data_IF_558743140886
#
_entry.id   IF_558743140886
#
_cell.length_a   1.000
_cell.length_b   1.000
_cell.length_c   1.000
_cell.angle_alpha   90.00
_cell.angle_beta   90.00
_cell.angle_gamma   90.00
#
_symmetry.space_group_name_H-M   'P 1'
#
loop_
_entity.id
_entity.type
_entity.pdbx_description
1 polymer ?
#
# COMPACT_ATOMS: atom_id res chain seq x y z
N UNK A 1 -22.05 1.39 11.09
CA UNK A 1 -21.63 2.36 11.01
C UNK A 1 -20.84 2.88 9.11
N UNK A 2 -20.44 1.52 8.93
CA UNK A 2 -19.68 2.11 7.33
C UNK A 2 -20.99 1.49 6.48
N UNK A 3 -21.68 0.35 6.83
CA UNK A 3 -23.03 -0.37 5.87
C UNK A 3 -24.32 1.06 5.23
N UNK A 4 -24.14 2.23 6.70
CA UNK A 4 -24.94 3.24 6.12
C UNK A 4 -24.59 4.22 5.21
N UNK A 5 -23.71 4.05 4.42
CA UNK A 5 -22.87 4.83 3.33
C UNK A 5 -22.29 4.48 2.15
N UNK A 6 -23.81 4.53 1.16
CA UNK A 6 -23.21 4.13 -0.60
C UNK A 6 -21.96 4.22 -0.84
N UNK A 7 -21.22 3.21 -0.62
CA UNK A 7 -20.13 2.60 -0.81
C UNK A 7 -20.55 1.44 -2.21
N UNK A 8 -20.17 1.41 -2.93
CA UNK A 8 -20.52 0.27 -3.87
C UNK A 8 -19.70 -1.03 -3.23
N UNK A 9 -20.96 -2.02 -3.09
CA UNK A 9 -20.30 -3.55 -2.31
C UNK A 9 -20.20 -4.30 -4.03
N UNK A 10 -18.86 -5.04 -3.60
CA UNK A 10 -18.71 -6.16 -3.81
C UNK A 10 -18.65 -7.28 -3.45
N UNK A 11 -18.33 -8.96 -3.83
CA UNK A 11 -18.46 -9.53 -3.41
C UNK A 11 -16.66 -10.51 -4.46
N UNK A 12 -15.66 -10.58 -3.66
CA UNK A 12 -14.41 -11.02 -4.21
C UNK A 12 -14.56 -12.69 -4.22
N UNK A 13 -13.96 -13.19 -5.43
CA UNK A 13 -13.84 -14.82 -5.27
C UNK A 13 -12.77 -15.19 -5.10
N UNK A 14 -11.85 -16.42 -4.39
CA UNK A 14 -10.57 -16.29 -4.81
C UNK A 14 -10.11 -17.25 -5.85
N UNK A 15 -9.33 -17.19 -6.27
CA UNK A 15 -9.13 -18.06 -7.86
C UNK A 15 -7.62 -19.06 -6.84
N UNK A 16 -7.34 -18.56 -6.01
CA UNK A 16 -6.11 -18.99 -5.59
C UNK A 16 -5.03 -18.53 -4.46
N UNK A 17 -3.84 -19.26 -3.93
CA UNK A 17 -3.29 -18.47 -3.53
C UNK A 17 -1.17 -18.53 -3.11
N UNK A 18 -0.53 -18.20 -3.02
CA UNK A 18 0.59 -17.82 -2.77
C UNK A 18 1.46 -17.48 -1.66
N UNK A 19 2.24 -18.68 -0.89
CA UNK A 19 3.71 -17.75 -0.22
C UNK A 19 4.48 -17.28 -0.52
N UNK A 20 4.59 -16.16 -0.81
CA UNK A 20 5.22 -14.88 -1.04
C UNK A 20 6.50 -15.03 -0.18
N UNK A 21 6.37 -15.02 0.76
CA UNK A 21 7.80 -15.43 2.40
C UNK A 21 6.70 -16.00 3.32
N UNK A 22 7.38 -16.19 4.30
CA UNK A 22 7.00 -16.95 5.60
C UNK A 22 6.22 -15.76 6.22
N UNK A 23 6.42 -14.42 6.07
CA UNK A 23 5.05 -13.36 6.29
C UNK A 23 4.63 -12.72 5.82
N UNK A 24 4.52 -12.82 4.44
CA UNK A 24 4.02 -12.56 3.51
C UNK A 24 3.35 -13.39 2.57
N UNK A 25 1.91 -13.09 2.02
CA UNK A 25 1.23 -14.02 0.81
C UNK A 25 0.13 -13.24 0.48
N UNK A 26 -0.13 -13.73 -0.53
CA UNK A 26 -0.33 -12.87 -2.19
C UNK A 26 -2.02 -13.91 -2.27
N UNK A 27 -3.00 -13.29 -2.70
CA UNK A 27 -4.12 -14.34 -2.68
C UNK A 27 -5.12 -13.56 -4.07
N UNK A 28 -5.07 -14.30 -4.82
CA UNK A 28 -5.69 -14.34 -6.11
C UNK A 28 -7.44 -14.02 -6.23
N UNK A 29 -7.96 -12.90 -6.83
CA UNK A 29 -9.24 -13.03 -6.98
C UNK A 29 -10.03 -12.99 -8.32
N UNK A 30 -11.26 -13.27 -8.53
CA UNK A 30 -12.31 -12.60 -9.04
C UNK A 30 -13.11 -11.52 -8.34
N UNK A 31 -13.01 -10.69 -9.25
CA UNK A 31 -13.33 -8.85 -8.98
C UNK A 31 -14.78 -8.57 -8.62
N UNK A 32 -15.71 -9.47 -9.15
CA UNK A 32 -17.58 -9.32 -9.21
C UNK A 32 -17.74 -7.79 -9.80
N UNK A 33 -17.23 -7.30 -10.89
CA UNK A 33 -17.37 -6.51 -11.67
C UNK A 33 -17.01 -5.37 -11.09
N UNK A 34 -16.33 -5.21 -10.39
CA UNK A 34 -15.49 -3.71 -9.54
C UNK A 34 -14.72 -2.91 -10.81
N UNK A 35 -13.60 -3.42 -11.06
CA UNK A 35 -12.74 -2.77 -11.91
C UNK A 35 -13.41 -2.62 -13.43
N UNK A 36 -14.12 -2.92 -13.83
CA UNK A 36 -15.23 -2.51 -14.93
C UNK A 36 -16.21 -1.20 -14.59
N UNK A 37 -17.11 -1.56 -13.03
CA UNK A 37 -18.29 0.11 -12.53
C UNK A 37 -16.75 0.53 -11.75
N UNK A 38 -15.72 0.92 -11.60
CA UNK A 38 -14.97 1.97 -10.94
C UNK A 38 -13.51 2.50 -11.84
N UNK A 39 -13.14 1.54 -13.14
CA UNK A 39 -11.78 1.69 -13.17
C UNK A 39 -10.77 1.43 -12.44
N UNK A 40 -9.32 1.82 -12.74
CA UNK A 40 -8.11 1.67 -11.92
C UNK A 40 -7.48 3.14 -11.86
N UNK A 41 -6.31 2.81 -10.39
CA UNK A 41 -5.98 4.18 -10.21
C UNK A 41 -4.54 3.71 -9.70
N UNK A 42 -3.48 4.37 -9.55
CA UNK A 42 -2.39 3.58 -9.03
C UNK A 42 -2.69 4.12 -7.16
N UNK A 43 -2.08 2.93 -6.49
CA UNK A 43 -2.53 2.96 -4.64
C UNK A 43 -3.53 2.30 -4.56
N UNK A 44 -4.52 1.96 -5.48
CA UNK A 44 -6.24 1.93 -5.47
C UNK A 44 -5.92 0.87 -4.11
N UNK A 45 -7.05 0.87 -3.66
CA UNK A 45 -7.72 0.00 -2.40
C UNK A 45 -8.68 0.03 -1.84
N UNK A 46 -9.06 -1.41 -1.66
CA UNK A 46 -10.68 -1.92 -0.97
C UNK A 46 -10.67 -2.16 -0.12
N UNK A 47 -11.93 -2.19 1.01
CA UNK A 47 -12.02 -2.54 2.61
C UNK A 47 -12.38 -3.81 1.92
N UNK A 48 -11.88 -5.08 2.49
CA UNK A 48 -12.38 -5.97 2.96
C UNK A 48 -13.02 -6.59 4.36
N UNK A 49 -14.16 -7.21 4.33
CA UNK A 49 -15.13 -7.12 5.44
C UNK A 49 -15.04 -8.82 6.01
N UNK A 50 -14.05 -9.26 6.83
CA UNK A 50 -13.63 -10.00 7.86
C UNK A 50 -14.63 -10.64 9.07
N UNK A 51 -14.66 -11.89 9.23
CA UNK A 51 -15.44 -12.42 10.54
C UNK A 51 -14.20 -12.29 11.45
N UNK A 52 -14.65 -11.24 12.60
CA UNK A 52 -13.68 -11.89 14.24
C UNK A 52 -14.83 -11.93 15.27
N UNK A 53 -14.76 -13.66 15.30
CA UNK A 53 -15.82 -14.14 15.97
C UNK A 53 -17.16 -13.54 16.62
N UNK A 54 -17.46 -13.61 15.06
CA UNK A 54 -19.28 -13.29 14.71
C UNK A 54 -19.34 -11.54 14.55
N UNK A 55 -18.17 -10.79 14.69
CA UNK A 55 -18.22 -9.52 14.55
C UNK A 55 -17.66 -9.45 13.46
N UNK A 56 -18.38 -8.04 12.27
CA UNK A 56 -17.78 -7.87 11.31
C UNK A 56 -16.93 -6.95 11.34
N UNK A 57 -15.48 -7.09 10.54
CA UNK A 57 -14.04 -6.56 11.01
C UNK A 57 -13.75 -6.27 9.48
N UNK A 58 -13.34 -4.47 9.30
CA UNK A 58 -12.89 -4.19 8.26
C UNK A 58 -11.52 -4.14 8.03
N UNK A 59 -10.83 -5.04 7.17
CA UNK A 59 -9.36 -4.12 6.53
C UNK A 59 -9.30 -3.24 5.35
N UNK A 60 -8.56 -2.04 4.88
CA UNK A 60 -8.04 -2.14 4.05
C UNK A 60 -6.69 -2.37 3.02
N UNK A 61 -7.04 -3.24 1.98
CA UNK A 61 -6.19 -3.69 1.02
C UNK A 61 -5.65 -3.26 -0.13
N UNK A 62 -4.41 -3.11 -0.36
CA UNK A 62 -4.30 -2.55 -2.02
C UNK A 62 -4.19 -3.40 -3.17
N UNK A 63 -4.91 -3.28 -4.27
CA UNK A 63 -4.82 -3.84 -5.65
C UNK A 63 -3.47 -4.24 -5.88
N UNK A 64 -3.08 -5.54 -6.27
CA UNK A 64 -2.43 -5.55 -6.83
C UNK A 64 -2.22 -6.51 -8.35
N UNK A 65 -1.47 -5.83 -9.43
CA UNK A 65 -2.32 -6.14 -10.64
C UNK A 65 -3.51 -6.29 -11.61
N UNK A 66 -4.60 -5.56 -11.40
CA UNK A 66 -6.06 -5.33 -11.79
C UNK A 66 -6.12 -5.44 -13.31
N UNK A 67 -6.52 -6.45 -13.87
CA UNK A 67 -7.01 -6.91 -15.04
C UNK A 67 -8.33 -6.71 -15.29
N UNK A 68 -8.70 -5.65 -15.73
CA UNK A 68 -10.03 -4.84 -16.44
C UNK A 68 -10.79 -6.32 -16.78
N UNK A 69 -10.20 -6.75 -18.32
CA UNK A 69 -10.76 -7.78 -19.22
C UNK A 69 -11.05 -8.72 -18.45
N UNK A 70 -9.75 -9.24 -17.37
CA UNK A 70 -10.25 -10.47 -16.90
C UNK A 70 -11.08 -10.28 -16.08
N UNK A 71 -11.56 -9.66 -15.16
CA UNK A 71 -11.72 -8.98 -14.04
C UNK A 71 -11.22 -9.77 -12.68
N UNK A 72 -9.48 -9.58 -12.49
CA UNK A 72 -9.37 -10.22 -11.74
C UNK A 72 -8.17 -9.02 -11.12
N UNK A 73 -7.70 -9.44 -9.99
CA UNK A 73 -6.30 -8.81 -9.24
C UNK A 73 -6.09 -9.95 -8.33
N UNK A 74 -4.95 -8.98 -7.44
CA UNK A 74 -4.49 -10.29 -6.05
C UNK A 74 -4.24 -9.41 -5.48
N UNK A 75 -4.35 -9.58 -4.03
CA UNK A 75 -3.98 -8.53 -2.72
C UNK A 75 -3.09 -9.31 -2.06
N UNK A 76 -2.07 -8.53 -1.58
CA UNK A 76 -1.09 -8.94 -0.58
C UNK A 76 -0.68 -8.98 0.73
N UNK A 77 -1.02 -9.38 1.78
CA UNK A 77 -1.26 -9.76 2.86
C UNK A 77 0.65 -9.54 3.72
N UNK A 78 1.20 -8.63 4.63
CA UNK A 78 1.70 -8.86 5.54
C UNK A 78 1.15 -9.28 6.62
N UNK A 79 1.79 -10.64 7.22
CA UNK A 79 1.48 -11.67 8.09
C UNK A 79 1.42 -11.39 9.32
N UNK A 80 0.74 -11.19 9.98
CA UNK A 80 1.01 -10.91 11.40
C UNK A 80 -0.27 -11.43 12.44
N UNK A 81 -0.58 -11.20 13.86
CA UNK A 81 -1.86 -11.56 14.52
C UNK A 81 -3.09 -11.11 13.90
N UNK A 82 -4.13 -11.22 14.13
CA UNK A 82 -5.68 -10.97 13.81
C UNK A 82 -6.05 -11.88 12.32
N UNK A 83 -7.56 -11.39 12.09
CA UNK A 83 -8.34 -12.22 11.56
C UNK A 83 -7.83 -11.87 9.99
N UNK A 84 -7.30 -10.97 9.34
CA UNK A 84 -7.38 -10.55 8.34
C UNK A 84 -6.18 -11.75 7.42
N UNK A 85 -4.90 -11.63 8.53
CA UNK A 85 -4.03 -12.40 8.29
C UNK A 85 -4.35 -14.31 8.56
N UNK A 86 -4.99 -14.54 9.78
CA UNK A 86 -5.38 -15.74 9.49
C UNK A 86 -6.62 -16.30 8.64
N UNK A 87 -7.53 -15.29 8.20
CA UNK A 87 -8.15 -15.68 7.04
C UNK A 87 -7.50 -15.85 5.62
N UNK A 88 -6.33 -15.09 5.66
CA UNK A 88 -5.39 -15.78 4.52
C UNK A 88 -5.02 -16.34 4.30
N UNK A 89 -4.58 -17.21 4.82
CA UNK A 89 -3.67 -18.01 5.78
C UNK A 89 -4.64 -19.53 5.40
N UNK A 90 -5.69 -19.40 5.58
CA UNK A 90 -7.14 -20.65 5.17
C UNK A 90 -7.58 -20.13 3.57
N UNK A 91 -7.25 -19.60 2.94
CA UNK A 91 -7.82 -18.89 1.99
C UNK A 91 -7.91 -19.40 0.89
N UNK A 92 -8.84 -20.61 0.15
CA UNK A 92 -9.24 -21.58 -0.59
C UNK A 92 -10.01 -21.25 -1.95
N UNK A 93 -9.27 -21.32 -3.15
CA UNK A 93 -10.58 -21.37 -4.37
C UNK A 93 -11.91 -21.14 -3.81
N UNK A 94 -12.58 -20.71 -4.61
CA UNK A 94 -14.22 -20.45 -4.55
C UNK A 94 -14.58 -19.56 -2.90
N UNK A 95 -13.96 -19.79 -2.26
CA UNK A 95 -13.93 -18.44 -0.83
C UNK A 95 -14.41 -17.41 -1.51
N UNK A 96 -14.86 -16.89 -0.38
CA UNK A 96 -15.79 -15.49 -0.94
C UNK A 96 -15.69 -14.46 0.28
N UNK A 97 -15.58 -12.87 -0.41
CA UNK A 97 -15.42 -11.97 0.74
C UNK A 97 -15.98 -11.11 0.26
N UNK A 98 -17.01 -9.97 1.26
CA UNK A 98 -17.53 -9.07 0.77
C UNK A 98 -16.45 -7.77 0.90
N UNK A 99 -16.31 -7.05 -0.41
CA UNK A 99 -15.46 -5.76 -0.26
C UNK A 99 -16.92 -4.48 -0.74
N UNK A 100 -15.84 -3.04 -0.15
CA UNK A 100 -16.46 -1.79 -0.11
C UNK A 100 -15.28 -0.50 -0.82
N UNK A 101 -15.56 0.00 -1.74
CA UNK A 101 -15.10 0.77 -2.54
C UNK A 101 -15.22 2.33 -2.30
N UNK A 102 -14.13 2.74 -1.18
CA UNK A 102 -14.82 3.77 -0.29
C UNK A 102 -13.67 4.78 0.06
N UNK A 103 -13.12 6.48 -0.86
CA UNK A 103 -12.05 7.04 -0.29
C UNK A 103 -10.55 6.75 -0.79
N UNK A 104 -10.74 5.79 -2.21
CA UNK A 104 -9.74 5.40 -3.14
C UNK A 104 -9.64 6.38 -3.67
N UNK A 105 -8.25 6.89 -3.58
CA UNK A 105 -8.38 8.29 -5.00
C UNK A 105 -6.42 8.61 -5.21
N UNK A 106 -6.17 8.52 -6.00
CA UNK A 106 -4.24 9.21 -6.20
C UNK A 106 -4.19 9.12 -7.44
N UNK A 107 -3.79 10.35 -7.93
CA UNK A 107 -3.19 10.88 -9.67
C UNK A 107 -1.42 10.58 -8.81
N UNK A 108 -0.70 10.58 -9.77
CA UNK A 108 0.22 10.59 -9.82
C UNK A 108 0.89 11.83 -10.27
N UNK A 109 0.89 13.37 -9.63
CA UNK A 109 1.32 14.65 -10.01
C UNK A 109 1.64 14.25 -11.67
N UNK A 110 0.65 15.61 -12.08
CA UNK A 110 0.99 16.27 -13.29
C UNK A 110 0.84 17.71 -13.46
N UNK A 111 2.24 18.17 -14.62
CA UNK A 111 3.67 17.40 -14.88
C UNK A 111 4.37 16.55 -13.78
N UNK A 112 4.88 15.66 -14.73
CA UNK A 112 5.58 14.85 -13.49
C UNK A 112 6.71 15.44 -12.53
N UNK A 113 6.87 15.26 -11.53
CA UNK A 113 8.03 15.85 -10.34
C UNK A 113 9.20 15.63 -10.94
N UNK A 114 10.30 16.46 -10.68
CA UNK A 114 12.08 16.15 -11.03
C UNK A 114 12.05 14.17 -10.17
N UNK A 115 11.76 14.37 -9.34
CA UNK A 115 11.53 12.96 -8.07
C UNK A 115 10.62 12.49 -7.78
N UNK A 116 10.79 11.14 -6.55
CA UNK A 116 9.45 11.25 -5.63
C UNK A 116 10.51 10.48 -4.18
N UNK A 117 9.83 10.80 -3.56
CA UNK A 117 10.77 10.12 -2.46
C UNK A 117 9.29 9.34 -1.44
N UNK A 118 9.51 8.21 -1.27
CA UNK A 118 8.90 7.22 -1.24
C UNK A 118 8.89 6.27 0.18
N UNK A 119 8.52 7.00 1.41
CA UNK A 119 8.63 6.05 2.69
C UNK A 119 7.21 5.04 2.72
N UNK A 120 7.53 3.58 3.30
CA UNK A 120 6.89 2.67 3.72
C UNK A 120 7.54 1.50 4.09
N UNK A 121 6.57 0.48 3.95
CA UNK A 121 6.68 -0.37 5.05
C UNK A 121 5.94 -1.88 4.48
N UNK A 122 6.35 -3.17 4.53
CA UNK A 122 5.42 -4.27 3.73
C UNK A 122 4.12 -3.79 3.88
N UNK A 123 3.14 -3.18 4.21
CA UNK A 123 2.31 -3.14 4.05
C UNK A 123 1.71 -2.23 3.02
N UNK A 124 2.75 -1.64 2.80
CA UNK A 124 2.08 -0.26 1.53
C UNK A 124 2.81 -0.71 0.27
N UNK A 125 4.15 -1.97 0.15
CA UNK A 125 4.69 -2.65 -0.64
C UNK A 125 4.00 -2.53 -2.14
N UNK A 126 2.57 -3.30 -2.15
CA UNK A 126 1.70 -3.19 -3.12
C UNK A 126 1.54 -1.44 -3.99
N UNK A 127 1.02 -0.42 -3.05
CA UNK A 127 0.72 0.92 -3.29
C UNK A 127 2.18 1.19 -4.41
N UNK A 128 3.34 1.34 -3.50
CA UNK A 128 4.83 1.44 -3.71
C UNK A 128 4.85 0.57 -5.31
N UNK A 129 4.67 -0.74 -5.32
CA UNK A 129 4.87 -1.03 -6.67
C UNK A 129 3.86 -0.67 -7.90
N UNK A 130 2.45 -0.24 -7.74
CA UNK A 130 1.61 0.08 -8.73
C UNK A 130 1.74 1.65 -8.28
N UNK A 131 2.77 1.97 -7.77
CA UNK A 131 3.29 3.81 -7.89
C UNK A 131 4.51 4.00 -9.56
N UNK A 132 5.31 2.78 -8.29
CA UNK A 132 6.34 2.87 -9.57
C UNK A 132 5.50 2.36 -10.74
N UNK A 133 4.99 1.22 -11.16
CA UNK A 133 4.38 1.12 -12.59
C UNK A 133 3.97 2.60 -13.59
N UNK A 134 3.67 3.29 -12.85
CA UNK A 134 2.71 4.48 -13.77
C UNK A 134 3.87 5.60 -14.19
N UNK A 135 4.87 5.08 -13.15
CA UNK A 135 5.80 6.30 -13.95
C UNK A 135 7.13 5.66 -13.34
N UNK A 136 7.56 4.65 -14.45
CA UNK A 136 8.38 3.73 -13.91
C UNK A 136 10.44 3.98 -14.04
N UNK A 137 10.16 5.56 -15.10
CA UNK A 137 11.96 5.85 -15.03
C UNK A 137 11.49 7.18 -14.05
N UNK A 138 10.77 8.24 -13.59
CA UNK A 138 10.80 8.73 -12.27
C UNK A 138 11.78 8.01 -10.80
N UNK A 139 12.62 9.35 -11.17
CA UNK A 139 13.75 8.90 -10.22
C UNK A 139 13.16 8.80 -8.87
N UNK A 140 13.64 7.73 -7.98
CA UNK A 140 12.03 7.42 -6.77
C UNK A 140 13.58 6.98 -5.73
N UNK A 141 13.55 7.73 -4.78
CA UNK A 141 14.31 7.04 -3.34
C UNK A 141 13.10 6.61 -2.82
N UNK A 142 13.14 5.46 -2.22
CA UNK A 142 12.36 4.53 -1.48
C UNK A 142 13.04 4.14 -0.15
N UNK A 143 12.80 4.63 0.85
CA UNK A 143 13.22 4.21 2.43
C UNK A 143 12.01 3.14 2.26
N UNK A 144 12.22 2.36 3.06
CA UNK A 144 11.58 1.09 3.02
C UNK A 144 11.83 0.40 4.78
N UNK A 145 10.89 0.31 5.12
CA UNK A 145 11.12 -0.38 6.79
C UNK A 145 11.09 -1.47 6.99
N UNK A 146 11.50 -2.17 7.34
CA UNK A 146 12.49 -3.78 7.45
C UNK A 146 12.25 -4.31 9.07
N UNK A 147 11.19 -5.47 9.42
CA UNK A 147 11.25 -5.83 10.68
C UNK A 147 11.77 -7.25 10.68
N UNK A 148 11.65 -8.15 9.92
CA UNK A 148 12.56 -9.08 9.66
C UNK A 148 13.03 -9.55 8.56
N UNK A 149 13.86 -9.96 8.72
CA UNK A 149 15.46 -10.65 7.56
C UNK A 149 14.61 -10.62 6.06
N UNK A 150 13.32 -11.78 6.01
CA UNK A 150 12.67 -11.92 5.13
C UNK A 150 11.94 -10.80 4.40
N UNK A 151 11.87 -9.46 5.14
CA UNK A 151 11.83 -8.45 4.39
C UNK A 151 12.48 -8.05 3.53
N UNK A 152 13.48 -8.52 2.98
CA UNK A 152 14.72 -8.39 1.55
C UNK A 152 14.19 -9.56 0.75
N UNK A 153 13.44 -10.59 1.04
CA UNK A 153 13.07 -11.05 -0.35
C UNK A 153 11.52 -10.93 -0.68
N UNK A 154 10.99 -9.91 -0.54
CA UNK A 154 9.65 -9.32 -0.50
C UNK A 154 9.86 -8.71 -2.16
N UNK A 155 8.67 -9.37 -2.85
CA UNK A 155 8.70 -8.58 -4.76
C UNK A 155 8.81 -6.78 -4.93
N UNK A 156 9.62 -6.75 -4.56
CA UNK A 156 9.91 -5.32 -5.35
C UNK A 156 10.14 -5.05 -6.95
N UNK A 157 9.53 -4.04 -7.09
CA UNK A 157 9.14 -4.22 -8.81
C UNK A 157 10.10 -3.16 -9.01
N UNK A 158 11.07 -2.70 -9.02
CA UNK A 158 12.19 -1.58 -9.08
C UNK A 158 12.94 -1.68 -10.62
N UNK A 159 12.97 -0.86 -11.53
CA UNK A 159 14.08 -0.41 -12.27
C UNK A 159 15.34 -0.17 -11.07
N UNK A 160 16.56 -0.54 -10.89
CA UNK A 160 17.95 -0.06 -10.80
C UNK A 160 18.12 1.27 -11.05
N UNK A 161 17.77 1.75 -12.56
CA UNK A 161 18.61 2.74 -13.46
C UNK A 161 17.72 4.41 -12.62
N UNK A 162 16.66 4.07 -11.85
CA UNK A 162 15.69 5.51 -11.54
C UNK A 162 15.57 4.95 -9.91
N UNK A 163 15.41 3.69 -9.50
CA UNK A 163 14.88 3.59 -8.09
C UNK A 163 15.89 3.22 -7.14
N UNK A 164 16.14 4.06 -5.85
CA UNK A 164 16.72 3.85 -5.07
C UNK A 164 15.93 2.95 -3.87
N UNK A 165 16.45 1.97 -3.92
CA UNK A 165 15.54 1.18 -2.08
C UNK A 165 16.74 1.19 -0.87
N UNK A 166 16.16 1.99 0.08
CA UNK A 166 17.02 2.21 1.23
C UNK A 166 16.11 1.14 2.20
N UNK A 167 16.40 0.19 2.57
CA UNK A 167 16.19 -0.82 3.99
C UNK A 167 16.49 0.04 5.02
N UNK A 168 15.27 -0.19 6.11
CA UNK A 168 15.91 0.86 7.00
C UNK A 168 15.04 0.22 8.45
N UNK A 169 15.75 -0.71 9.39
CA UNK A 169 15.56 -1.22 10.52
C UNK A 169 14.11 -0.48 11.34
N UNK A 170 12.67 -0.89 11.65
CA UNK A 170 11.69 -0.17 12.39
C UNK A 170 12.33 1.28 13.40
N UNK A 171 13.07 0.91 13.71
CA UNK A 171 13.62 1.66 15.27
C UNK A 171 14.56 2.74 14.53
N UNK A 172 14.69 2.98 14.03
CA UNK A 172 16.11 4.23 12.60
C UNK A 172 14.87 4.47 11.96
N UNK A 173 13.47 4.01 11.82
CA UNK A 173 13.28 4.33 10.43
C UNK A 173 13.22 6.21 10.50
N UNK A 174 12.21 6.73 11.69
CA UNK A 174 12.31 8.01 11.82
C UNK A 174 13.39 8.90 11.42
N UNK A 175 14.39 7.98 12.47
CA UNK A 175 15.90 9.06 12.25
C UNK A 175 16.55 9.35 11.10
N UNK A 176 16.38 8.11 10.73
CA UNK A 176 17.56 7.66 9.58
C UNK A 176 16.75 8.37 8.30
N UNK A 177 15.49 8.97 7.73
CA UNK A 177 14.54 9.49 7.10
C UNK A 177 14.68 10.90 7.15
N UNK A 178 14.65 11.20 8.29
CA UNK A 178 14.99 12.50 8.69
C UNK A 178 16.10 13.45 8.38
N UNK A 179 16.99 12.40 8.68
CA UNK A 179 18.40 12.56 8.39
C UNK A 179 18.86 12.77 6.73
N UNK A 180 17.93 11.90 6.26
CA UNK A 180 18.05 11.85 4.69
C UNK A 180 17.67 12.71 4.15
N UNK A 181 16.48 13.26 4.11
CA UNK A 181 15.33 13.63 3.50
C UNK A 181 15.57 15.37 3.51
N UNK A 182 16.32 15.64 4.40
CA UNK A 182 16.48 16.87 4.52
C UNK A 182 18.12 17.66 3.32
N UNK A 183 18.87 16.64 2.63
CA UNK A 183 19.66 16.82 1.00
C UNK A 183 18.59 15.99 0.38
N UNK A 184 17.62 15.72 0.23
CA UNK A 184 16.85 15.10 -0.47
C UNK A 184 15.88 15.42 -1.39
N UNK A 185 14.61 16.57 -0.68
CA UNK A 185 13.50 17.09 -0.92
C UNK A 185 13.76 18.16 -2.00
N UNK A 186 14.77 18.89 -2.51
CA UNK A 186 15.05 19.36 -3.41
C UNK A 186 13.49 20.91 -3.49
N UNK A 187 13.45 21.31 -4.92
CA UNK A 187 12.71 22.80 -4.67
C UNK A 187 11.16 21.55 -5.20
N UNK A 188 11.24 20.45 -5.86
CA UNK A 188 9.81 20.29 -6.61
C UNK A 188 9.59 18.84 -6.26
N UNK A 189 10.41 17.61 -5.11
CA UNK A 189 10.33 16.73 -4.91
C UNK A 189 8.61 16.60 -4.51
N UNK A 190 7.96 15.33 -5.22
CA UNK A 190 6.50 14.52 -4.33
C UNK A 190 6.92 13.65 -3.55
N UNK A 191 6.41 13.98 -2.00
CA UNK A 191 6.29 12.85 -1.36
C UNK A 191 5.63 11.79 -0.98
N UNK A 192 5.97 10.54 -0.60
CA UNK A 192 4.71 9.95 -0.35
C UNK A 192 4.83 9.18 0.62
N UNK A 193 4.29 8.88 1.69
CA UNK A 193 4.38 8.28 2.96
C UNK A 193 2.85 7.27 3.49
N UNK A 194 3.37 6.09 3.55
CA UNK A 194 2.57 5.01 4.19
C UNK A 194 3.20 3.92 4.91
N UNK A 195 3.33 3.84 6.06
CA UNK A 195 3.90 3.38 7.07
C UNK A 195 2.45 2.84 7.90
N UNK A 196 2.81 2.81 9.28
CA UNK A 196 1.89 2.95 10.72
C UNK A 196 2.02 3.84 10.67
N UNK A 197 0.62 4.32 11.48
CA UNK A 197 0.08 5.29 11.51
C UNK A 197 1.11 6.56 12.28
N UNK A 198 1.95 5.98 13.41
CA UNK A 198 2.84 7.00 14.16
C UNK A 198 4.04 7.64 13.14
N UNK A 199 4.61 6.44 12.58
CA UNK A 199 5.54 6.88 11.90
C UNK A 199 5.14 7.96 10.71
N UNK A 200 3.71 7.76 10.27
CA UNK A 200 3.52 8.23 8.81
C UNK A 200 3.19 9.61 9.92
N UNK A 201 2.33 9.60 10.57
CA UNK A 201 2.63 10.92 11.07
C UNK A 201 3.56 12.16 11.59
N UNK A 202 4.74 11.30 12.01
CA UNK A 202 5.93 11.82 12.42
C UNK A 202 6.74 12.51 11.34
N UNK A 203 6.66 11.79 10.28
CA UNK A 203 7.61 12.12 8.73
C UNK A 203 6.09 13.09 8.15
N UNK A 204 4.87 12.79 7.81
CA UNK A 204 4.15 13.97 7.35
C UNK A 204 4.75 15.48 7.62
N UNK A 205 4.84 15.49 9.48
CA UNK A 205 4.56 16.73 10.51
C UNK A 205 6.40 17.09 10.11
N UNK A 206 7.28 16.67 9.98
CA UNK A 206 8.84 17.35 9.71
C UNK A 206 8.53 17.64 8.45
N UNK A 207 8.04 17.11 7.17
CA UNK A 207 8.04 17.33 6.19
C UNK A 207 7.12 18.40 5.63
N UNK A 208 5.89 18.70 6.29
CA UNK A 208 5.15 19.95 6.26
C UNK A 208 5.50 20.98 7.07
N UNK A 209 6.25 20.81 8.22
CA UNK A 209 6.31 22.08 9.27
C UNK A 209 7.74 22.52 9.59
N UNK A 210 8.93 21.20 9.25
CA UNK A 210 10.19 21.30 9.10
C UNK A 210 11.32 21.63 7.68
N UNK A 211 10.75 20.82 7.11
CA UNK A 211 11.32 20.83 5.66
C UNK A 211 10.30 22.03 4.94
N UNK A 212 9.04 22.55 5.96
CA UNK A 212 7.94 23.75 4.85
C UNK A 212 7.46 23.08 3.51
N UNK A 213 7.42 21.95 3.12
CA UNK A 213 6.83 21.30 1.89
C UNK A 213 5.61 21.64 1.44
N UNK A 214 5.13 22.22 0.78
CA UNK A 214 3.12 22.61 0.43
C UNK A 214 2.80 21.22 0.61
N UNK A 215 1.97 21.15 0.82
CA UNK A 215 0.52 19.98 1.33
C UNK A 215 0.37 19.11 -0.09
N UNK A 216 0.38 19.92 -0.78
CA UNK A 216 -0.62 19.42 -2.62
C UNK A 216 1.23 18.70 -2.96
N UNK A 217 2.28 18.49 -2.28
CA UNK A 217 3.29 17.89 -3.04
C UNK A 217 3.57 16.98 -1.93
N UNK A 218 2.70 16.45 -0.87
CA UNK A 218 2.74 15.48 -0.15
C UNK A 218 1.93 14.60 0.24
N UNK A 219 1.31 13.38 -0.36
CA UNK A 219 0.26 12.36 -0.13
C UNK A 219 1.24 11.25 1.29
N UNK A 220 0.47 11.49 2.43
CA UNK A 220 0.58 10.76 4.04
C UNK A 220 -0.94 10.20 4.28
N UNK A 221 -0.76 8.62 4.25
CA UNK A 221 -2.10 7.65 4.66
C UNK A 221 -1.33 6.76 5.91
N UNK A 222 -1.64 6.90 7.37
CA UNK A 222 -1.36 5.62 7.94
C UNK A 222 -2.13 4.57 7.48
N UNK A 223 -1.35 3.35 7.31
CA UNK A 223 -1.92 2.04 6.85
C UNK A 223 -2.31 0.61 7.85
N UNK A 224 -1.90 1.40 8.90
CA UNK A 224 -2.02 0.31 9.69
C UNK A 224 -2.01 1.44 11.35
N UNK A 225 -2.29 0.85 12.73
CA UNK A 225 -1.86 1.25 14.19
C UNK A 225 -1.41 -0.03 14.40
N UNK A 226 0.24 0.12 14.94
CA UNK A 226 0.80 -0.76 16.26
C UNK A 226 -0.51 -1.06 17.17
N UNK A 227 -0.53 -2.17 17.98
CA UNK A 227 -1.48 -2.36 19.15
C UNK A 227 -1.00 -1.47 20.07
#
# INVERSE_FOLDING_TARGET
>A
MLKLFRGKDFVFTVTGAEQVTERYRRVHFTDGGLLEAIGVHPTMWVRLWFDNAGKPHQRAYTLVDPDVEAGTFSLEFALHDGCASDWSRKAEPGDAIEATVQGTGFEVPDPLPPRMLVIGDPASLPAINSLLAVAPKLPTTIWFETTHDLDHELPFRIDPEHHDVRRIPRAEMVENVKADLKDAIGPDAFVWIACDTATTRALTSYVVKDLAVPKHRVKSLGYWKAA
#
